data_IF_729976349170
#
_entry.id   IF_729976349170
#
_cell.length_a   1.000
_cell.length_b   1.000
_cell.length_c   1.000
_cell.angle_alpha   90.00
_cell.angle_beta   90.00
_cell.angle_gamma   90.00
#
_symmetry.space_group_name_H-M   'P 1'
#
loop_
_entity.id
_entity.type
_entity.pdbx_description
1 polymer ?
#
# COMPACT_ATOMS: atom_id res chain seq x y z
N UNK A 1 18.67 -2.94 1.21
CA UNK A 1 18.39 -3.43 2.89
C UNK A 1 17.13 -3.37 2.83
N UNK A 2 16.08 -4.25 3.50
CA UNK A 2 14.68 -4.15 4.21
C UNK A 2 14.12 -2.86 4.50
N UNK A 3 14.49 -1.55 5.37
CA UNK A 3 14.51 -0.46 5.41
C UNK A 3 14.17 0.37 4.00
N UNK A 4 15.03 0.05 2.71
CA UNK A 4 14.81 1.02 1.79
C UNK A 4 13.28 0.28 0.91
N UNK A 5 13.21 -1.44 0.93
CA UNK A 5 12.10 -2.18 0.84
C UNK A 5 11.06 -1.30 1.30
N UNK A 6 10.84 -1.17 2.79
CA UNK A 6 9.73 -0.41 3.72
C UNK A 6 9.47 0.73 2.98
N UNK A 7 10.86 1.77 2.71
CA UNK A 7 9.92 3.24 1.70
C UNK A 7 9.78 2.89 0.47
N UNK A 8 10.28 1.98 -0.28
CA UNK A 8 9.64 1.77 -1.32
C UNK A 8 8.19 1.67 -1.72
N UNK A 9 7.81 0.90 -0.57
CA UNK A 9 6.41 0.13 -0.12
C UNK A 9 5.39 1.42 0.41
N UNK A 10 5.64 2.28 1.11
CA UNK A 10 5.65 3.42 1.73
C UNK A 10 5.31 4.70 0.40
N UNK A 11 6.44 4.79 -0.29
CA UNK A 11 5.79 5.62 -1.30
C UNK A 11 4.90 5.00 -2.32
N UNK A 12 4.48 3.73 -2.85
CA UNK A 12 3.32 3.50 -3.43
C UNK A 12 1.82 3.78 -2.64
N UNK A 13 1.94 3.41 -1.72
CA UNK A 13 1.05 3.65 -0.21
C UNK A 13 0.70 4.45 -0.61
N UNK A 14 1.48 5.56 -0.40
CA UNK A 14 0.67 6.76 0.21
C UNK A 14 1.04 8.03 -0.59
N UNK A 15 1.13 7.72 -2.13
CA UNK A 15 0.98 8.32 -3.39
C UNK A 15 -0.44 8.13 -3.91
N UNK A 16 -1.05 9.25 -4.33
CA UNK A 16 -2.45 8.99 -5.14
C UNK A 16 -1.84 9.23 -6.94
N UNK A 17 -2.35 8.19 -7.44
CA UNK A 17 -2.96 8.46 -8.60
C UNK A 17 -2.85 9.80 -9.33
N UNK A 18 -1.82 10.51 -10.39
CA UNK A 18 -1.65 11.41 -10.50
C UNK A 18 -1.12 13.05 -9.90
N UNK A 19 -0.32 12.57 -8.33
CA UNK A 19 0.13 13.17 -8.33
C UNK A 19 1.66 13.62 -8.48
N UNK A 20 2.07 12.12 -8.96
CA UNK A 20 3.84 12.74 -9.90
C UNK A 20 3.49 12.74 -11.37
N UNK A 21 3.92 14.25 -11.83
CA UNK A 21 3.64 14.44 -13.23
C UNK A 21 4.08 13.13 -13.72
N UNK A 22 5.25 13.19 -14.07
CA UNK A 22 6.09 12.38 -14.85
C UNK A 22 6.10 10.55 -14.70
N UNK A 23 4.85 10.63 -13.48
CA UNK A 23 4.63 9.04 -14.13
C UNK A 23 3.08 9.43 -13.11
N UNK A 24 1.91 9.36 -13.55
CA UNK A 24 0.59 9.58 -13.54
C UNK A 24 -0.10 8.35 -12.56
N UNK A 25 0.58 7.10 -13.48
CA UNK A 25 0.19 6.09 -12.95
C UNK A 25 0.81 5.20 -11.33
N UNK A 26 1.74 6.24 -11.25
CA UNK A 26 2.32 5.81 -9.69
C UNK A 26 1.51 6.04 -8.46
N UNK A 27 1.31 4.93 -7.74
CA UNK A 27 0.80 5.29 -6.26
C UNK A 27 -0.67 4.03 -6.27
N UNK A 28 -1.25 4.12 -4.83
CA UNK A 28 -2.42 2.74 -4.89
C UNK A 28 -3.98 3.38 -4.53
N UNK A 29 -4.13 4.65 -4.66
CA UNK A 29 -5.19 5.37 -4.56
C UNK A 29 -5.88 4.66 -2.69
N UNK A 30 -4.96 4.59 -2.24
CA UNK A 30 -5.63 4.01 -0.70
C UNK A 30 -5.99 5.15 -0.20
N UNK A 31 -5.72 6.68 -0.17
CA UNK A 31 -6.35 7.63 0.07
C UNK A 31 -7.98 7.90 0.25
N UNK A 32 -8.63 7.20 -0.77
CA UNK A 32 -10.00 6.68 -1.13
C UNK A 32 -10.54 6.37 -0.19
N UNK A 33 -10.35 5.86 0.78
CA UNK A 33 -10.94 5.67 2.13
C UNK A 33 -11.22 6.38 3.12
N UNK A 34 -10.77 7.60 2.85
CA UNK A 34 -10.75 8.93 4.28
C UNK A 34 -11.77 9.16 3.33
N UNK A 35 -12.45 9.70 2.39
CA UNK A 35 -13.63 9.99 2.30
C UNK A 35 -14.93 8.90 1.59
N UNK A 36 -14.99 7.83 1.83
CA UNK A 36 -15.49 6.99 1.31
C UNK A 36 -16.99 6.59 2.32
N UNK A 37 -17.67 5.87 2.56
CA UNK A 37 -18.53 5.19 3.25
C UNK A 37 -17.28 3.92 3.85
N UNK A 38 -17.32 4.37 4.90
CA UNK A 38 -16.31 2.60 5.73
C UNK A 38 -17.41 1.92 5.92
N UNK A 39 -17.26 1.15 4.71
CA UNK A 39 -17.92 -0.15 4.68
C UNK A 39 -16.70 -1.63 4.17
N UNK A 40 -17.51 -2.59 4.16
CA UNK A 40 -16.78 -3.71 4.44
C UNK A 40 -15.77 -3.92 2.93
N UNK A 41 -16.59 -3.63 2.09
CA UNK A 41 -16.99 -3.34 0.64
C UNK A 41 -15.73 -2.30 -0.17
N UNK A 42 -15.58 -0.98 1.13
CA UNK A 42 -14.59 -0.29 0.22
C UNK A 42 -13.27 -0.47 0.81
N UNK A 43 -13.08 -1.65 1.89
CA UNK A 43 -12.05 -1.63 2.45
C UNK A 43 -11.30 -2.89 1.71
N UNK A 44 -12.11 -4.37 1.07
CA UNK A 44 -11.69 -4.85 0.35
C UNK A 44 -11.20 -4.47 -0.87
N UNK A 45 -12.41 -3.48 -1.63
CA UNK A 45 -11.86 -3.14 -2.98
C UNK A 45 -10.10 -2.42 -2.93
N UNK A 46 -10.54 -1.63 -1.71
CA UNK A 46 -8.68 -0.61 -1.64
C UNK A 46 -7.99 -1.43 -1.38
N UNK A 47 -7.83 -2.66 -0.48
CA UNK A 47 -6.53 -3.93 -0.01
C UNK A 47 -6.58 -4.39 -1.97
N UNK A 48 -7.35 -5.06 -2.21
CA UNK A 48 -7.23 -5.22 -3.61
C UNK A 48 -6.71 -4.02 -4.45
N UNK A 49 -7.04 -3.16 -4.86
CA UNK A 49 -6.21 -2.08 -5.42
C UNK A 49 -4.90 -2.03 -4.59
N UNK A 50 -4.58 -1.73 -3.24
CA UNK A 50 -2.92 -1.80 -2.73
C UNK A 50 -2.70 -2.60 -3.33
N UNK A 51 -3.04 -4.32 -3.41
CA UNK A 51 -2.29 -5.11 -4.09
C UNK A 51 -1.86 -4.65 -4.80
N UNK A 52 -2.98 -4.83 -6.00
CA UNK A 52 -2.47 -4.24 -7.52
C UNK A 52 -1.23 -3.60 -7.69
N UNK A 53 -1.60 -2.25 -6.91
CA UNK A 53 -0.31 -1.03 -6.88
C UNK A 53 1.15 -1.52 -6.61
N UNK A 54 1.19 -2.40 -5.42
CA UNK A 54 2.06 -2.90 -5.23
C UNK A 54 2.91 -4.01 -5.73
N UNK A 55 2.21 -4.95 -6.41
CA UNK A 55 2.26 -5.65 -7.38
C UNK A 55 3.09 -5.48 -8.89
N UNK A 56 2.39 -4.01 -9.01
CA UNK A 56 2.69 -3.53 -10.30
C UNK A 56 4.08 -2.50 -10.09
N UNK A 57 4.18 -1.71 -9.35
CA UNK A 57 5.35 -1.33 -9.06
C UNK A 57 6.34 -1.80 -8.03
N UNK A 58 6.45 -3.26 -7.27
CA UNK A 58 7.66 -3.41 -6.69
C UNK A 58 7.82 -5.05 -6.82
N UNK A 59 6.78 -5.52 -7.98
CA UNK A 59 6.67 -7.47 -8.00
C UNK A 59 8.00 -7.82 -8.86
N UNK A 60 9.20 -6.90 -9.12
CA UNK A 60 10.37 -7.60 -9.10
C UNK A 60 11.31 -7.85 -8.08
N UNK A 61 10.75 -6.79 -6.82
CA UNK A 61 11.33 -6.68 -5.96
C UNK A 61 10.98 -7.58 -4.33
N UNK A 62 10.11 -7.47 -4.72
CA UNK A 62 8.96 -8.19 -3.71
C UNK A 62 7.81 -8.97 -4.34
N UNK A 63 7.26 -10.02 -3.26
CA UNK A 63 6.36 -11.07 -3.87
C UNK A 63 5.05 -11.10 -2.85
N UNK A 64 4.26 -9.53 -2.99
CA UNK A 64 3.05 -9.53 -2.14
C UNK A 64 2.02 -10.52 -1.63
N UNK A 65 2.32 -10.97 -0.66
CA UNK A 65 1.56 -12.01 -0.61
C UNK A 65 0.04 -12.13 0.28
N UNK A 66 -0.14 -10.84 1.31
CA UNK A 66 -1.24 -10.04 1.47
C UNK A 66 -1.03 -8.48 1.85
N UNK A 67 -2.10 -7.77 1.87
CA UNK A 67 -2.55 -6.48 1.90
C UNK A 67 -3.82 -6.47 2.86
N UNK A 68 -3.67 -5.83 4.25
CA UNK A 68 -5.16 -5.32 5.13
C UNK A 68 -5.25 -3.95 5.44
N UNK A 69 -6.19 -3.12 5.05
CA UNK A 69 -6.47 -1.68 5.57
C UNK A 69 -7.42 -1.62 6.49
N UNK A 70 -7.12 -1.09 7.08
CA UNK A 70 -7.80 -0.06 8.22
C UNK A 70 -7.94 0.90 8.60
N UNK A 71 -9.54 1.60 8.66
CA UNK A 71 -9.42 2.93 8.87
C UNK A 71 -9.79 3.04 10.36
N UNK A 72 -9.22 4.24 10.79
CA UNK A 72 -9.97 4.79 12.79
C UNK A 72 -9.31 5.94 12.75
N UNK A 73 -10.49 6.66 13.27
CA UNK A 73 -10.17 8.41 13.84
C UNK A 73 -9.27 8.84 13.00
N UNK A 74 -9.47 9.55 11.43
CA UNK A 74 -8.64 9.93 10.88
C UNK A 74 -7.23 9.27 10.48
N UNK A 75 -6.64 8.15 11.01
CA UNK A 75 -6.33 6.97 10.83
C UNK A 75 -5.78 6.09 9.94
N UNK A 76 -5.30 5.86 9.31
CA UNK A 76 -4.86 4.58 7.82
C UNK A 76 -3.74 3.72 8.33
N UNK A 77 -4.48 2.33 8.95
CA UNK A 77 -3.21 1.75 8.81
C UNK A 77 -3.31 0.12 7.45
N UNK A 78 -1.82 0.36 7.64
CA UNK A 78 -1.84 -0.94 6.18
C UNK A 78 -0.93 -1.97 6.96
N UNK A 79 -1.35 -3.35 6.62
CA UNK A 79 -0.22 -4.44 6.89
C UNK A 79 -0.13 -5.17 5.34
N UNK A 80 1.10 -5.51 5.60
CA UNK A 80 1.86 -6.05 3.87
C UNK A 80 2.67 -6.99 4.48
N UNK A 81 2.22 -8.43 4.16
CA UNK A 81 2.95 -9.51 4.23
C UNK A 81 3.69 -9.60 2.75
N UNK A 82 4.81 -9.65 2.62
CA UNK A 82 5.18 -10.11 1.26
C UNK A 82 7.10 -11.10 1.38
N UNK A 83 7.22 -11.52 0.65
CA UNK A 83 8.23 -12.08 0.13
C UNK A 83 9.53 -11.34 -0.17
N UNK A 84 10.64 -11.07 0.43
CA UNK A 84 11.50 -10.09 -0.29
C UNK A 84 12.48 -11.40 -1.48
N UNK A 85 12.22 -10.71 -2.71
CA UNK A 85 13.15 -12.24 -3.82
C UNK A 85 13.89 -12.23 -3.89
N UNK A 86 15.09 -11.02 -3.56
CA UNK A 86 16.74 -11.42 -3.53
C UNK A 86 17.36 -12.33 -2.44
N UNK A 87 16.39 -12.36 -1.06
CA UNK A 87 16.97 -13.49 -0.27
C UNK A 87 15.65 -14.52 0.40
N UNK A 88 14.84 -14.55 -0.52
CA UNK A 88 12.90 -15.51 -0.08
C UNK A 88 13.18 -15.15 1.90
N UNK A 89 13.40 -13.65 2.18
CA UNK A 89 12.47 -13.81 3.40
C UNK A 89 11.47 -12.98 3.67
N UNK A 90 10.11 -13.85 4.36
CA UNK A 90 8.98 -13.54 4.81
C UNK A 90 8.84 -12.05 5.57
N UNK A 91 8.83 -10.97 5.75
CA UNK A 91 8.06 -9.86 6.10
C UNK A 91 7.09 -9.61 6.55
N UNK A 92 6.50 -8.86 7.22
CA UNK A 92 5.56 -8.31 7.66
C UNK A 92 5.62 -6.85 8.40
N UNK A 93 5.56 -6.07 7.13
CA UNK A 93 5.06 -4.35 7.62
C UNK A 93 3.91 -3.76 7.72
N UNK A 94 3.93 -3.31 9.06
CA UNK A 94 2.78 -2.04 9.14
C UNK A 94 3.44 -0.68 8.90
N UNK A 95 2.59 0.11 7.96
CA UNK A 95 2.16 1.76 7.75
C UNK A 95 1.20 2.30 8.15
N UNK A 96 1.64 3.65 8.68
CA UNK A 96 0.41 4.19 9.39
C UNK A 96 0.54 5.70 8.74
N UNK A 97 -0.72 6.77 8.37
CA UNK A 97 -0.69 7.80 8.05
C UNK A 97 -1.73 8.40 9.00
N UNK A 98 -1.37 9.45 9.58
CA UNK A 98 -2.82 10.82 10.35
C UNK A 98 -2.75 10.99 8.87
N UNK A 99 -4.55 11.55 8.70
CA UNK A 99 -5.27 12.59 8.24
C UNK A 99 -5.20 13.84 9.04
N UNK A 100 -4.95 14.52 8.55
CA UNK A 100 -5.07 16.22 8.58
C UNK A 100 -6.02 16.90 8.27
#
# INVERSE_FOLDING_TARGET
>A
DDEHIRQMIEQVLFTAPGERVNRPDFGSGLLRLVFGPNSPELAAAVEFTVQGALQQWLGEVIQVESVSVESSDSTIRVHVSYLVRRNQQRQVAEFSRQLG
#
